data_IF_175537639799
#
_entry.id   IF_175537639799
#
_cell.length_a   1.000
_cell.length_b   1.000
_cell.length_c   1.000
_cell.angle_alpha   90.00
_cell.angle_beta   90.00
_cell.angle_gamma   90.00
#
_symmetry.space_group_name_H-M   'P 1'
#
loop_
_entity.id
_entity.type
_entity.pdbx_description
1 polymer ?
#
# COMPACT_ATOMS: atom_id res chain seq x y z
N UNK A 1 -51.69 -12.19 -46.00
CA UNK A 1 -50.69 -12.16 -45.07
C UNK A 1 -50.80 -11.25 -44.38
N UNK A 2 -51.00 -11.16 -42.86
CA UNK A 2 -51.19 -10.38 -42.38
C UNK A 2 -49.95 -9.05 -41.40
N UNK A 3 -49.12 -8.09 -42.30
CA UNK A 3 -47.90 -7.72 -41.90
C UNK A 3 -48.13 -7.05 -40.23
N UNK A 4 -47.33 -7.41 -39.88
CA UNK A 4 -46.94 -6.21 -38.39
C UNK A 4 -47.11 -4.42 -38.25
N UNK A 5 -47.90 -4.20 -37.81
CA UNK A 5 -47.95 -2.48 -37.95
C UNK A 5 -46.39 -2.25 -37.59
N UNK A 6 -46.51 -0.61 -38.19
CA UNK A 6 -45.14 0.00 -38.10
C UNK A 6 -45.08 0.55 -36.97
N UNK A 7 -46.46 0.77 -35.84
CA UNK A 7 -46.39 1.08 -34.32
C UNK A 7 -45.77 -0.86 -33.34
N UNK A 8 -45.93 -1.96 -33.58
CA UNK A 8 -45.53 -2.96 -33.40
C UNK A 8 -44.60 -3.20 -33.62
N UNK A 9 -43.68 -2.86 -34.29
CA UNK A 9 -42.33 -2.77 -34.30
C UNK A 9 -41.87 -1.62 -33.81
N UNK A 10 -41.88 -0.39 -33.87
CA UNK A 10 -41.49 0.22 -32.98
C UNK A 10 -41.30 -0.14 -31.51
N UNK A 11 -43.10 -0.77 -30.76
CA UNK A 11 -42.73 -1.49 -29.31
C UNK A 11 -41.88 -2.22 -29.40
N UNK A 12 -41.53 -3.54 -30.30
CA UNK A 12 -40.82 -4.50 -30.20
C UNK A 12 -39.57 -3.92 -29.80
N UNK A 13 -38.65 -3.07 -30.54
CA UNK A 13 -37.75 -2.59 -30.89
C UNK A 13 -37.46 -2.18 -29.37
N UNK A 14 -38.75 -1.45 -28.95
CA UNK A 14 -37.58 -0.52 -27.68
C UNK A 14 -38.14 -1.45 -26.50
N UNK A 15 -38.54 -2.18 -26.53
CA UNK A 15 -38.91 -3.51 -25.27
C UNK A 15 -37.30 -4.14 -25.22
N UNK A 16 -37.27 -4.23 -26.53
CA UNK A 16 -35.13 -5.06 -26.68
C UNK A 16 -34.40 -4.53 -26.18
N UNK A 17 -34.67 -2.88 -26.39
CA UNK A 17 -33.79 -1.81 -26.05
C UNK A 17 -33.56 -1.68 -24.54
N UNK A 18 -34.39 -1.61 -23.65
CA UNK A 18 -34.82 -1.75 -22.02
C UNK A 18 -34.61 -2.69 -21.75
N UNK A 19 -34.18 -4.39 -22.29
CA UNK A 19 -33.73 -5.63 -22.04
C UNK A 19 -32.60 -5.18 -22.31
N UNK A 20 -31.84 -5.24 -23.05
CA UNK A 20 -30.28 -4.59 -23.34
C UNK A 20 -29.62 -3.46 -22.18
N UNK A 21 -30.08 -3.05 -22.49
CA UNK A 21 -29.67 -1.96 -21.10
C UNK A 21 -29.87 -2.16 -19.82
N UNK A 22 -31.03 -3.14 -19.60
CA UNK A 22 -31.22 -4.08 -18.19
C UNK A 22 -29.93 -4.90 -18.10
N UNK A 23 -29.92 -5.99 -18.99
CA UNK A 23 -28.65 -7.08 -19.13
C UNK A 23 -27.53 -6.27 -18.78
N UNK A 24 -27.17 -5.43 -19.74
CA UNK A 24 -25.63 -4.10 -19.38
C UNK A 24 -25.58 -3.72 -17.83
N UNK A 25 -26.71 -3.43 -17.78
CA UNK A 25 -26.48 -2.82 -16.08
C UNK A 25 -26.27 -3.91 -15.17
N UNK A 26 -26.66 -5.08 -15.29
CA UNK A 26 -26.57 -6.45 -14.55
C UNK A 26 -24.86 -6.72 -14.47
N UNK A 27 -24.49 -6.98 -16.05
CA UNK A 27 -22.73 -7.04 -15.94
C UNK A 27 -22.07 -6.04 -15.59
N UNK A 28 -22.28 -4.93 -15.18
CA UNK A 28 -21.68 -3.82 -14.89
C UNK A 28 -21.51 -3.97 -13.06
N UNK A 29 -22.70 -4.49 -12.99
CA UNK A 29 -22.82 -4.75 -11.17
C UNK A 29 -21.92 -6.00 -11.23
N UNK A 30 -22.10 -6.86 -11.63
CA UNK A 30 -21.20 -7.90 -11.44
C UNK A 30 -19.61 -7.80 -11.94
N UNK A 31 -19.27 -6.71 -12.97
CA UNK A 31 -18.11 -6.39 -12.85
C UNK A 31 -17.30 -5.81 -11.61
N UNK A 32 -18.28 -4.81 -11.18
CA UNK A 32 -17.86 -4.36 -10.13
C UNK A 32 -17.58 -5.07 -9.06
N UNK A 33 -18.69 -5.69 -8.72
CA UNK A 33 -18.53 -6.71 -7.25
C UNK A 33 -17.07 -7.82 -7.33
N UNK A 34 -16.91 -8.41 -8.84
CA UNK A 34 -15.92 -9.16 -8.82
C UNK A 34 -14.83 -7.93 -8.81
N UNK A 35 -14.34 -7.04 -9.64
CA UNK A 35 -13.34 -6.34 -8.97
C UNK A 35 -12.94 -6.04 -7.70
N UNK A 36 -14.15 -5.65 -6.98
CA UNK A 36 -13.59 -5.67 -5.56
C UNK A 36 -13.74 -6.54 -4.93
N UNK A 37 -14.37 -8.14 -4.67
CA UNK A 37 -13.49 -9.15 -4.38
C UNK A 37 -12.13 -9.31 -4.83
N UNK A 38 -12.00 -9.49 -5.97
CA UNK A 38 -10.25 -9.62 -6.48
C UNK A 38 -9.80 -8.58 -5.59
N UNK A 39 -9.59 -7.59 -5.34
CA UNK A 39 -8.80 -6.36 -4.45
C UNK A 39 -8.82 -6.80 -3.30
N UNK A 40 -9.86 -7.75 -2.81
CA UNK A 40 -10.08 -8.07 -1.58
C UNK A 40 -9.12 -9.48 -1.33
N UNK A 41 -9.13 -10.25 -2.03
CA UNK A 41 -8.67 -11.25 -2.22
C UNK A 41 -6.85 -11.43 -2.33
N UNK A 42 -6.52 -10.06 -3.33
CA UNK A 42 -4.95 -9.19 -3.28
C UNK A 42 -4.18 -9.11 -2.35
N UNK A 43 -5.27 -8.11 -1.22
CA UNK A 43 -5.10 -7.59 0.10
C UNK A 43 -5.16 -9.25 0.99
N UNK A 44 -5.74 -9.94 1.39
CA UNK A 44 -5.76 -11.36 2.18
C UNK A 44 -4.24 -11.93 1.79
N UNK A 45 -4.03 -12.09 0.45
CA UNK A 45 -3.12 -12.95 -0.13
C UNK A 45 -1.75 -12.04 0.22
N UNK A 46 -1.74 -10.95 0.25
CA UNK A 46 -0.58 -10.09 0.58
C UNK A 46 -0.14 -9.97 1.84
N UNK A 47 -1.24 -9.83 2.71
CA UNK A 47 -1.01 -9.84 4.05
C UNK A 47 -1.03 -11.62 4.78
N UNK A 48 -0.98 -12.14 4.31
CA UNK A 48 -0.90 -13.75 4.13
C UNK A 48 0.84 -14.33 4.18
N UNK A 49 0.79 -13.67 2.96
CA UNK A 49 2.42 -13.73 2.55
C UNK A 49 3.21 -12.98 3.69
N UNK A 50 2.90 -11.99 4.10
CA UNK A 50 3.82 -10.74 5.10
C UNK A 50 3.99 -11.26 6.33
N UNK A 51 3.30 -12.38 6.59
CA UNK A 51 2.51 -12.78 7.73
C UNK A 51 3.68 -14.06 8.38
N UNK A 52 3.54 -14.74 7.60
CA UNK A 52 4.56 -15.72 7.19
C UNK A 52 5.91 -15.23 7.30
N UNK A 53 6.51 -14.29 7.28
CA UNK A 53 7.53 -13.93 7.11
C UNK A 53 8.51 -13.56 8.39
N UNK A 54 9.62 -13.31 8.62
CA UNK A 54 10.10 -12.91 9.94
C UNK A 54 10.63 -11.43 9.53
N UNK A 55 10.72 -11.00 11.14
CA UNK A 55 10.87 -8.98 10.72
C UNK A 55 12.58 -8.77 9.97
N UNK A 56 13.54 -9.60 9.89
CA UNK A 56 14.78 -9.82 9.40
C UNK A 56 13.75 -9.95 7.92
N UNK A 57 13.36 -10.70 7.31
CA UNK A 57 12.70 -11.13 5.80
C UNK A 57 12.15 -9.91 5.51
N UNK A 58 10.93 -9.11 5.96
CA UNK A 58 10.55 -7.83 5.76
C UNK A 58 11.56 -6.84 5.66
N UNK A 59 13.33 -6.38 6.47
CA UNK A 59 13.99 -5.38 6.15
C UNK A 59 14.53 -5.71 4.93
N UNK A 60 14.76 -4.66 4.16
CA UNK A 60 15.07 -4.53 2.70
C UNK A 60 16.54 -3.71 3.02
N UNK A 61 17.61 -3.67 2.82
CA UNK A 61 18.99 -2.82 3.30
C UNK A 61 19.28 -2.69 1.80
N UNK A 62 19.98 -1.43 1.13
CA UNK A 62 20.05 -1.47 -0.34
C UNK A 62 21.11 -0.13 -0.52
N UNK A 63 22.37 -0.78 -0.45
CA UNK A 63 23.47 -0.17 -0.93
C UNK A 63 23.29 0.69 -1.97
N UNK A 64 23.28 1.89 -2.26
CA UNK A 64 23.21 2.70 -4.03
C UNK A 64 24.49 2.67 -4.54
N UNK A 65 24.64 2.63 -5.94
CA UNK A 65 25.92 3.14 -6.56
C UNK A 65 27.47 3.48 -5.48
N UNK A 66 26.55 4.69 -5.14
CA UNK A 66 27.51 5.93 -4.98
C UNK A 66 27.57 6.16 -3.64
N UNK A 67 27.12 5.05 -2.46
CA UNK A 67 27.18 5.33 -1.33
C UNK A 67 26.13 5.98 -0.58
N UNK A 68 25.15 5.86 -1.07
CA UNK A 68 24.04 6.02 -0.28
C UNK A 68 23.34 5.12 -0.12
N UNK A 69 22.49 4.92 1.36
CA UNK A 69 21.97 3.46 1.56
C UNK A 69 20.32 4.43 1.99
N UNK A 70 19.55 2.89 1.61
CA UNK A 70 18.61 3.03 1.95
C UNK A 70 18.05 1.81 2.63
N UNK A 71 17.09 2.32 3.72
CA UNK A 71 16.54 1.17 5.08
C UNK A 71 15.20 0.60 4.71
N UNK A 72 14.54 -0.10 4.24
CA UNK A 72 13.25 -0.16 3.80
C UNK A 72 12.67 -1.18 5.03
N UNK A 73 11.62 -1.33 5.83
CA UNK A 73 10.84 -2.35 6.54
C UNK A 73 9.03 -2.38 6.27
N UNK A 74 8.94 -2.98 5.53
CA UNK A 74 7.29 -3.50 5.66
C UNK A 74 6.75 -4.18 6.47
N UNK A 75 5.55 -3.92 6.75
CA UNK A 75 4.48 -5.06 7.71
C UNK A 75 3.44 -4.91 7.54
N UNK A 76 2.39 -5.83 7.79
CA UNK A 76 0.79 -5.51 7.78
C UNK A 76 -0.07 -4.72 8.67
N UNK A 77 -0.62 -3.62 8.16
CA UNK A 77 -1.24 -2.73 9.26
C UNK A 77 -1.70 -3.31 9.97
N UNK A 78 -2.53 -4.33 10.04
CA UNK A 78 -4.09 -5.12 10.90
C UNK A 78 -3.27 -5.47 12.01
N UNK A 79 -1.91 -5.86 11.77
CA UNK A 79 -1.03 -6.98 12.76
C UNK A 79 0.17 -6.35 14.16
N UNK A 80 0.50 -5.26 14.04
CA UNK A 80 1.33 -4.16 14.72
C UNK A 80 1.63 -2.78 14.04
N UNK A 81 1.69 -2.24 14.97
CA UNK A 81 2.42 -0.75 14.52
C UNK A 81 3.81 -0.65 14.63
N UNK A 82 4.76 -1.20 13.98
CA UNK A 82 5.98 -1.22 13.96
C UNK A 82 6.83 0.18 13.76
N UNK A 83 7.72 0.37 14.27
CA UNK A 83 8.45 1.82 14.33
C UNK A 83 10.22 1.02 13.49
N UNK A 84 10.41 1.66 12.71
CA UNK A 84 11.81 1.33 11.82
C UNK A 84 12.83 2.92 12.99
N UNK A 85 14.00 2.18 13.19
CA UNK A 85 14.79 3.14 13.42
C UNK A 85 16.77 3.06 13.12
N UNK A 86 17.17 3.84 12.74
CA UNK A 86 18.17 3.76 12.37
C UNK A 86 19.05 4.49 12.94
N UNK A 87 20.42 3.78 13.83
CA UNK A 87 21.17 4.92 14.59
C UNK A 87 22.48 5.18 13.96
N UNK A 88 22.70 6.13 13.61
CA UNK A 88 24.28 6.51 12.63
C UNK A 88 25.09 6.01 13.36
N UNK A 89 26.61 5.63 12.67
CA UNK A 89 27.86 5.56 13.74
C UNK A 89 28.05 6.85 14.26
N UNK A 90 27.61 8.18 14.34
CA UNK A 90 27.69 9.16 15.49
C UNK A 90 27.00 9.31 16.55
N UNK A 91 25.87 8.27 16.83
CA UNK A 91 24.85 7.87 17.60
C UNK A 91 23.89 8.70 17.32
N UNK A 92 23.94 9.31 16.35
CA UNK A 92 22.22 9.88 15.80
C UNK A 92 21.25 8.77 15.80
N UNK A 93 19.82 9.14 16.15
CA UNK A 93 18.76 8.37 15.45
C UNK A 93 18.26 9.17 14.69
N UNK A 94 17.47 8.47 13.70
CA UNK A 94 16.75 8.45 12.83
C UNK A 94 15.51 7.82 12.45
N UNK A 95 13.85 8.28 13.33
CA UNK A 95 13.43 7.72 13.05
C UNK A 95 11.99 8.64 13.07
N UNK A 96 10.41 8.17 13.05
CA UNK A 96 9.53 8.94 13.15
C UNK A 96 9.65 10.48 13.83
N UNK A 97 9.98 10.59 14.99
CA UNK A 97 10.00 11.72 15.55
C UNK A 97 11.28 12.88 15.21
N UNK A 98 12.30 11.86 14.59
CA UNK A 98 13.82 12.38 14.14
C UNK A 98 14.15 12.51 12.72
N UNK A 99 12.78 13.11 12.27
CA UNK A 99 12.54 12.33 10.61
C UNK A 99 13.35 12.80 9.56
N UNK A 100 14.04 13.72 9.94
CA UNK A 100 15.43 14.58 9.47
C UNK A 100 16.61 14.39 10.40
N UNK A 101 17.41 13.69 9.74
CA UNK A 101 18.98 13.44 10.00
C UNK A 101 19.86 14.99 9.68
N UNK A 102 21.01 15.05 10.91
CA UNK A 102 21.70 16.40 10.40
C UNK A 102 22.58 15.45 9.23
N UNK A 103 22.70 14.79 9.18
CA UNK A 103 23.90 13.86 7.86
C UNK A 103 22.94 13.74 6.61
N UNK A 104 21.89 13.71 6.66
CA UNK A 104 20.56 13.95 5.58
C UNK A 104 20.11 12.98 5.13
N UNK A 105 20.23 12.00 6.81
CA UNK A 105 19.59 10.67 6.24
C UNK A 105 17.92 10.96 6.60
N UNK A 106 16.54 10.43 5.73
CA UNK A 106 14.81 11.19 5.55
C UNK A 106 14.68 9.71 6.00
N UNK A 107 13.83 10.28 6.86
CA UNK A 107 12.78 8.93 7.30
C UNK A 107 11.45 9.39 6.49
N UNK A 108 10.82 8.37 6.12
CA UNK A 108 9.24 8.09 5.28
C UNK A 108 8.42 7.26 5.55
N UNK A 109 7.50 6.86 5.46
CA UNK A 109 6.42 6.47 6.24
C UNK A 109 5.37 6.25 4.90
N UNK A 110 4.78 4.87 4.17
CA UNK A 110 3.31 4.54 3.92
C UNK A 110 2.25 4.06 4.51
N UNK A 111 1.64 4.56 5.10
CA UNK A 111 0.91 3.99 5.99
C UNK A 111 -0.24 3.01 5.77
N UNK A 112 -0.68 3.25 3.64
CA UNK A 112 -1.21 2.28 3.56
C UNK A 112 -1.09 1.17 2.95
N UNK A 113 0.89 1.67 2.30
CA UNK A 113 1.29 -0.39 2.55
C UNK A 113 2.08 -0.84 3.84
N UNK A 114 1.91 0.13 4.63
CA UNK A 114 2.87 -0.87 6.35
C UNK A 114 4.42 -0.17 5.70
N UNK A 115 4.68 0.33 5.06
CA UNK A 115 6.17 0.69 4.82
C UNK A 115 6.74 1.76 5.20
N UNK A 116 8.08 1.63 6.06
CA UNK A 116 8.84 2.45 7.00
C UNK A 116 10.16 2.48 5.91
N UNK A 117 10.74 3.62 5.74
CA UNK A 117 11.92 4.13 4.85
C UNK A 117 12.82 4.76 5.67
N UNK A 118 14.14 4.59 5.65
CA UNK A 118 15.20 6.21 6.02
C UNK A 118 16.09 5.63 4.72
N UNK A 119 16.26 6.98 4.25
CA UNK A 119 16.96 6.85 2.99
C UNK A 119 17.81 7.87 3.03
N UNK A 120 19.01 7.90 2.79
CA UNK A 120 20.11 9.05 2.35
C UNK A 120 20.08 9.50 0.80
N UNK A 121 19.14 10.09 0.20
CA UNK A 121 18.72 10.55 -0.98
C UNK A 121 20.01 11.80 -1.60
N UNK A 122 20.62 12.60 -0.80
CA UNK A 122 21.54 13.72 -1.73
C UNK A 122 22.65 13.75 -0.94
N UNK A 123 22.82 13.08 -0.32
CA UNK A 123 24.21 12.80 0.98
C UNK A 123 24.93 11.31 0.58
N UNK A 124 25.98 11.16 0.99
CA UNK A 124 26.48 9.83 1.03
C UNK A 124 26.00 9.75 2.59
N UNK A 125 25.94 8.59 2.76
CA UNK A 125 25.54 7.49 4.01
C UNK A 125 27.27 7.97 4.77
N UNK A 126 26.73 8.27 6.32
CA UNK A 126 27.90 8.54 7.11
C UNK A 126 28.40 7.11 7.33
N UNK A 127 30.31 7.05 6.97
CA UNK A 127 30.79 6.26 7.12
C UNK A 127 30.83 5.44 8.34
N UNK A 128 30.81 4.07 8.91
CA UNK A 128 30.80 3.47 9.38
C UNK A 128 29.47 2.06 9.72
N UNK A 129 29.39 1.86 10.96
CA UNK A 129 28.35 0.74 11.87
C UNK A 129 27.28 1.49 11.71
N UNK A 130 25.91 0.96 11.16
CA UNK A 130 24.82 1.65 11.51
C UNK A 130 24.31 0.94 12.46
N UNK A 131 23.13 0.87 13.22
CA UNK A 131 22.06 -0.27 14.06
C UNK A 131 21.00 -0.12 13.31
N UNK A 132 20.33 -0.74 12.63
CA UNK A 132 19.28 -0.73 12.21
C UNK A 132 18.13 -1.75 13.74
N UNK A 133 17.01 -1.26 14.03
CA UNK A 133 16.27 -1.29 15.31
C UNK A 133 14.94 -0.95 14.34
N UNK A 134 14.48 -2.18 14.67
CA UNK A 134 12.81 -2.91 14.81
C UNK A 134 12.03 -2.85 16.90
N UNK A 135 11.21 -1.68 16.60
CA UNK A 135 10.55 -2.04 17.82
C UNK A 135 9.33 -2.27 17.71
N UNK A 136 8.49 -3.05 18.45
CA UNK A 136 7.38 -2.89 18.80
C UNK A 136 6.78 -2.19 19.25
N UNK A 137 5.73 -1.04 18.28
CA UNK A 137 4.77 0.10 19.35
C UNK A 137 3.81 -0.46 19.76
N UNK A 138 4.25 -1.36 21.16
CA UNK A 138 2.63 -1.82 21.87
C UNK A 138 2.35 -0.69 22.59
N UNK A 139 1.07 -0.23 22.12
CA UNK A 139 -0.21 0.38 22.52
C UNK A 139 -0.25 1.78 23.20
N UNK A 140 -1.43 2.72 22.23
CA UNK A 140 -2.10 3.66 22.99
C UNK A 140 -2.28 4.83 21.93
N UNK A 141 -3.36 4.75 21.11
CA UNK A 141 -4.17 5.56 20.59
C UNK A 141 -3.96 5.60 19.10
N UNK A 142 -4.66 5.31 18.05
CA UNK A 142 -4.67 5.56 16.56
C UNK A 142 -4.94 6.98 16.92
N UNK A 143 -3.58 7.73 16.51
CA UNK A 143 -3.72 8.95 15.95
C UNK A 143 -3.52 8.68 14.76
N UNK A 144 -4.22 8.12 13.92
CA UNK A 144 -4.78 8.91 12.73
C UNK A 144 -5.50 10.09 13.24
N UNK A 145 -3.72 10.78 12.46
CA UNK A 145 -4.42 12.16 12.72
C UNK A 145 -5.27 12.69 11.67
N UNK A 146 -6.96 13.32 12.09
CA UNK A 146 -7.77 13.69 10.98
C UNK A 146 -7.10 15.19 11.32
N UNK A 147 -6.98 15.26 9.90
CA UNK A 147 -7.64 16.43 9.01
C UNK A 147 -7.16 16.59 7.44
#
# INVERSE_FOLDING_TARGET
MAGISAQSRVSIAQVGVEELETSNQELRDKIQVFEEEQTKLVTEINDYKQSQKTPLERLKIEDMIDGRMQVAFGWVPSSAILSLEVVTPSGETINEASANGSKGGHFTQDPMNGTQTIMWSDKRTPKGKHRIIIRHVSGGAAQLGSR
#
